data_IF_610157087139
#
_entry.id   IF_610157087139
#
_cell.length_a   1.000
_cell.length_b   1.000
_cell.length_c   1.000
_cell.angle_alpha   90.00
_cell.angle_beta   90.00
_cell.angle_gamma   90.00
#
_symmetry.space_group_name_H-M   'P 1'
#
loop_
_entity.id
_entity.type
_entity.pdbx_description
1 polymer ?
#
# COMPACT_ATOMS: atom_id res chain seq x y z
N UNK A 1 34.57 4.33 -14.27
CA UNK A 1 33.15 4.18 -14.72
C UNK A 1 32.32 3.45 -14.05
N UNK A 2 31.47 4.16 -12.57
CA UNK A 2 31.48 3.10 -11.32
C UNK A 2 29.83 4.69 -11.02
N UNK A 3 29.92 5.62 -11.85
CA UNK A 3 28.78 6.76 -11.10
C UNK A 3 27.30 6.07 -11.80
N UNK A 4 27.27 5.80 -12.83
CA UNK A 4 26.04 5.52 -13.70
C UNK A 4 24.94 4.19 -12.33
N UNK A 5 26.01 3.96 -11.58
CA UNK A 5 25.35 2.34 -11.11
C UNK A 5 24.63 3.09 -9.52
N UNK A 6 25.19 4.12 -8.95
CA UNK A 6 25.20 4.42 -7.49
C UNK A 6 23.88 4.44 -7.11
N UNK A 7 22.86 4.91 -8.03
CA UNK A 7 21.34 5.48 -7.77
C UNK A 7 20.24 4.85 -7.91
N UNK A 8 20.76 3.08 -8.50
CA UNK A 8 19.82 2.10 -9.05
C UNK A 8 18.87 1.56 -7.85
N UNK A 9 19.36 1.40 -6.78
CA UNK A 9 18.53 1.23 -5.16
C UNK A 9 18.93 1.84 -4.38
N UNK A 10 17.67 2.55 -4.03
CA UNK A 10 18.00 3.64 -3.28
C UNK A 10 16.93 3.78 -1.96
N UNK A 11 17.61 3.57 -0.74
CA UNK A 11 16.62 3.56 0.56
C UNK A 11 16.40 5.53 1.18
N UNK A 12 15.61 5.48 1.40
CA UNK A 12 15.53 6.96 2.19
C UNK A 12 14.73 6.74 3.28
N UNK A 13 15.32 7.15 4.63
CA UNK A 13 14.97 6.73 5.83
C UNK A 13 14.45 7.64 6.69
N UNK A 14 13.32 8.08 7.30
CA UNK A 14 13.14 9.09 8.31
C UNK A 14 12.56 10.88 7.03
N UNK A 15 12.03 11.38 7.75
CA UNK A 15 11.44 12.45 6.93
C UNK A 15 12.89 14.04 6.65
N UNK A 16 13.81 13.86 7.84
CA UNK A 16 14.54 14.81 7.52
C UNK A 16 15.71 14.13 6.49
N UNK A 17 15.64 13.22 5.89
CA UNK A 17 16.25 13.03 4.69
C UNK A 17 15.81 13.02 3.29
N UNK A 18 14.25 13.17 3.59
CA UNK A 18 13.64 13.71 2.20
C UNK A 18 14.16 15.05 0.95
N UNK A 19 13.95 16.17 1.95
CA UNK A 19 14.56 17.08 1.46
C UNK A 19 15.91 17.31 1.14
N UNK A 20 16.89 17.03 1.72
CA UNK A 20 17.97 16.59 1.32
C UNK A 20 18.43 15.65 -0.30
N UNK A 21 18.21 14.87 0.27
CA UNK A 21 17.57 13.93 -1.19
C UNK A 21 16.90 14.31 -2.06
N UNK A 22 15.95 15.01 -2.04
CA UNK A 22 15.29 15.75 -3.40
C UNK A 22 16.17 16.84 -3.93
N UNK A 23 17.20 17.73 -3.50
CA UNK A 23 17.98 18.49 -3.37
C UNK A 23 19.17 17.94 -4.08
N UNK A 24 19.19 16.56 -3.73
CA UNK A 24 20.63 16.22 -4.01
C UNK A 24 20.59 15.52 -5.49
N UNK A 25 19.20 14.55 -5.80
CA UNK A 25 18.67 14.18 -6.78
C UNK A 25 18.37 15.32 -8.10
N UNK A 26 18.36 16.74 -7.78
CA UNK A 26 17.78 17.98 -8.86
C UNK A 26 19.43 18.10 -8.76
N UNK A 27 20.23 18.24 -8.40
CA UNK A 27 21.41 18.41 -8.74
C UNK A 27 21.86 17.97 -9.84
N UNK A 28 21.56 16.39 -9.65
CA UNK A 28 22.41 15.48 -11.00
C UNK A 28 21.61 15.63 -12.52
N UNK A 29 21.98 15.69 -13.66
CA UNK A 29 21.76 15.63 -14.61
C UNK A 29 20.59 14.41 -14.73
N UNK A 30 19.28 14.92 -15.32
CA UNK A 30 18.51 13.76 -15.62
C UNK A 30 18.66 12.50 -16.23
N UNK A 31 19.30 12.60 -17.07
CA UNK A 31 20.43 11.35 -17.75
C UNK A 31 20.80 10.41 -16.90
N UNK A 32 21.34 11.04 -15.62
CA UNK A 32 21.70 9.87 -14.43
C UNK A 32 21.02 9.63 -13.31
N UNK A 33 19.54 10.18 -13.09
CA UNK A 33 18.94 10.10 -12.22
C UNK A 33 17.85 8.53 -12.01
N UNK A 34 18.60 7.36 -12.43
CA UNK A 34 18.14 6.26 -12.51
C UNK A 34 17.66 5.22 -11.64
N UNK A 35 17.21 5.82 -10.75
CA UNK A 35 16.63 5.20 -9.70
C UNK A 35 15.39 3.79 -10.13
N UNK A 36 15.71 2.78 -10.21
CA UNK A 36 14.95 1.38 -10.00
C UNK A 36 13.82 1.05 -9.22
N UNK A 37 14.47 1.02 -8.15
CA UNK A 37 13.66 0.45 -6.56
C UNK A 37 13.83 1.46 -5.70
N UNK A 38 13.09 1.97 -5.03
CA UNK A 38 12.33 3.22 -4.05
C UNK A 38 12.41 2.21 -3.06
N UNK A 39 13.05 2.08 -1.80
CA UNK A 39 12.17 2.43 -0.28
C UNK A 39 12.23 3.47 0.32
N UNK A 40 10.92 3.96 0.80
CA UNK A 40 10.73 5.07 1.10
C UNK A 40 10.17 4.51 2.91
N UNK A 41 10.73 5.45 4.07
CA UNK A 41 10.08 5.10 5.35
C UNK A 41 10.21 6.26 6.11
N UNK A 42 8.88 6.82 6.50
CA UNK A 42 9.13 8.27 7.79
C UNK A 42 9.59 7.79 9.01
N UNK A 43 9.62 6.26 9.21
CA UNK A 43 9.78 6.17 10.67
C UNK A 43 11.31 6.55 10.92
N UNK A 44 11.80 6.94 12.27
CA UNK A 44 13.10 6.95 12.64
C UNK A 44 13.56 5.86 12.61
N UNK A 45 15.03 5.41 12.63
CA UNK A 45 15.19 3.89 12.88
C UNK A 45 16.18 3.85 14.19
N UNK A 46 16.54 4.76 14.79
CA UNK A 46 17.53 5.34 15.60
C UNK A 46 16.65 5.45 16.65
N UNK A 47 16.73 4.23 17.99
CA UNK A 47 15.91 4.69 19.26
C UNK A 47 16.74 5.72 20.14
N UNK A 48 16.32 7.02 20.42
CA UNK A 48 16.42 8.05 20.87
C UNK A 48 16.62 9.31 19.50
N UNK A 49 16.55 9.42 18.41
CA UNK A 49 16.65 9.91 17.14
C UNK A 49 14.86 10.47 16.99
N UNK A 50 14.36 10.12 17.69
CA UNK A 50 12.35 10.26 17.66
C UNK A 50 11.19 10.23 18.71
N UNK A 51 11.59 9.29 20.05
CA UNK A 51 10.29 9.37 20.73
C UNK A 51 10.32 11.23 21.58
N UNK A 52 11.23 11.51 21.71
CA UNK A 52 11.17 12.98 22.39
C UNK A 52 10.57 13.94 21.90
N UNK A 53 9.07 13.38 21.90
CA UNK A 53 8.26 14.37 21.19
C UNK A 53 7.72 14.32 19.92
N UNK A 54 6.71 13.79 19.30
CA UNK A 54 6.57 13.86 17.97
C UNK A 54 5.73 15.60 18.28
N UNK A 55 6.93 16.28 18.93
CA UNK A 55 6.30 17.71 19.13
C UNK A 55 5.47 18.23 17.49
N UNK A 56 4.37 18.45 17.79
CA UNK A 56 3.50 19.18 16.96
C UNK A 56 4.79 19.60 15.57
N UNK A 57 4.51 18.73 14.59
CA UNK A 57 5.52 18.62 13.19
C UNK A 57 4.29 19.76 12.66
N UNK A 58 4.97 20.95 12.65
CA UNK A 58 3.91 22.18 12.03
C UNK A 58 3.87 21.52 10.89
N UNK A 59 2.62 22.39 10.52
CA UNK A 59 2.06 21.93 8.77
C UNK A 59 2.79 22.45 7.96
N UNK A 60 3.55 23.74 8.33
CA UNK A 60 5.16 23.68 7.13
C UNK A 60 5.95 22.50 7.22
N UNK A 61 6.37 21.85 8.04
CA UNK A 61 7.41 21.10 7.95
C UNK A 61 6.50 19.57 7.37
N UNK A 62 5.45 19.28 7.76
CA UNK A 62 4.93 18.20 7.13
C UNK A 62 4.87 18.90 5.33
N UNK A 63 4.35 19.90 5.21
CA UNK A 63 4.63 20.01 3.68
C UNK A 63 5.54 20.38 2.58
N UNK A 64 6.49 20.75 3.34
CA UNK A 64 7.59 20.62 2.92
C UNK A 64 8.53 19.53 2.66
N UNK A 65 8.40 18.50 3.15
CA UNK A 65 8.52 16.93 3.32
C UNK A 65 7.29 16.42 1.91
N UNK A 66 6.11 16.50 2.15
CA UNK A 66 4.69 16.35 1.23
C UNK A 66 5.55 16.70 -0.38
N UNK A 67 6.42 17.63 -0.50
CA UNK A 67 6.62 18.71 -1.43
C UNK A 67 7.93 17.69 -1.84
N UNK A 68 8.86 17.94 -1.26
CA UNK A 68 10.11 16.91 -1.35
C UNK A 68 9.48 14.92 -2.14
N UNK A 69 8.61 14.87 -1.34
CA UNK A 69 8.22 13.45 -1.90
C UNK A 69 7.78 12.99 -2.90
N UNK A 70 7.12 13.99 -3.48
CA UNK A 70 6.68 14.43 -4.90
C UNK A 70 7.61 14.66 -5.58
N UNK A 71 8.30 15.97 -5.26
CA UNK A 71 9.29 16.27 -6.53
C UNK A 71 10.51 14.73 -6.30
N UNK A 72 10.41 14.32 -5.58
CA UNK A 72 11.22 12.38 -5.58
C UNK A 72 10.57 11.85 -6.61
N UNK A 73 9.47 11.56 -6.60
CA UNK A 73 8.61 10.34 -7.53
C UNK A 73 8.80 11.17 -8.99
N UNK A 74 8.60 12.57 -9.17
CA UNK A 74 8.83 13.19 -10.54
C UNK A 74 9.35 13.03 -11.01
N UNK A 75 11.01 12.92 -10.40
CA UNK A 75 12.19 13.11 -10.89
C UNK A 75 12.51 11.66 -11.13
N UNK A 76 12.13 10.96 -10.54
CA UNK A 76 12.32 9.37 -11.18
C UNK A 76 11.23 8.56 -11.66
N UNK A 77 10.07 9.07 -11.87
CA UNK A 77 9.19 8.37 -12.58
C UNK A 77 8.62 7.73 -13.54
N UNK A 78 9.91 7.54 -14.52
CA UNK A 78 10.02 7.40 -15.87
C UNK A 78 11.63 6.40 -16.03
N UNK A 79 11.78 5.97 -14.47
CA UNK A 79 12.95 4.98 -13.98
C UNK A 79 12.63 3.61 -13.50
N UNK A 80 11.64 4.10 -12.55
CA UNK A 80 11.18 3.61 -11.09
C UNK A 80 10.13 2.29 -11.61
N UNK A 81 11.26 1.58 -10.99
CA UNK A 81 10.19 0.35 -11.91
C UNK A 81 9.51 -0.88 -10.23
N UNK A 82 10.28 -0.65 -9.01
CA UNK A 82 9.31 -0.80 -7.67
C UNK A 82 10.00 0.16 -6.92
N UNK A 83 8.75 0.02 -6.22
CA UNK A 83 8.88 1.19 -4.68
C UNK A 83 7.65 0.85 -3.75
N UNK A 84 8.70 1.02 -2.49
CA UNK A 84 7.65 0.19 -0.71
C UNK A 84 8.00 1.56 -0.20
N UNK A 85 6.81 2.18 -0.15
CA UNK A 85 6.54 3.12 0.95
C UNK A 85 6.30 2.89 2.54
N UNK A 86 7.01 3.12 3.41
CA UNK A 86 6.16 2.81 4.59
C UNK A 86 6.41 4.73 5.38
N UNK A 87 4.82 4.32 5.88
CA UNK A 87 4.63 5.98 6.09
C UNK A 87 3.45 6.39 6.71
N UNK A 88 3.69 7.12 7.59
CA UNK A 88 2.34 7.68 8.79
C UNK A 88 2.12 9.52 8.25
N UNK A 89 2.52 9.86 6.87
CA UNK A 89 2.23 10.60 6.76
C UNK A 89 1.01 11.04 5.91
N UNK A 90 -0.04 11.55 6.46
CA UNK A 90 -1.13 11.38 5.07
C UNK A 90 -1.40 11.76 3.98
N UNK A 91 -1.12 10.74 3.38
CA UNK A 91 -1.13 10.72 1.56
C UNK A 91 -2.51 11.44 1.36
N UNK A 92 -2.44 12.04 -0.44
CA UNK A 92 -3.88 12.55 -1.05
C UNK A 92 -4.09 11.94 -2.06
N UNK A 93 -3.02 11.05 -2.41
CA UNK A 93 -3.81 9.42 -3.07
C UNK A 93 -3.74 8.32 -2.63
N UNK A 94 -4.52 7.25 -3.21
CA UNK A 94 -4.77 5.98 -3.11
C UNK A 94 -3.31 5.43 -3.33
N UNK A 95 -2.79 5.45 -4.27
CA UNK A 95 -1.12 5.26 -4.91
C UNK A 95 0.06 6.46 -4.68
N UNK A 96 0.43 6.26 -5.74
CA UNK A 96 1.69 7.23 -6.21
C UNK A 96 0.82 8.53 -6.49
N UNK A 97 1.41 9.83 -6.07
CA UNK A 97 1.05 11.32 -6.41
C UNK A 97 1.33 11.64 -7.96
N UNK A 98 2.49 10.58 -8.54
CA UNK A 98 2.53 10.86 -9.77
C UNK A 98 2.88 9.56 -10.51
N UNK A 99 2.48 10.05 -12.25
CA UNK A 99 2.24 8.60 -12.83
C UNK A 99 3.82 8.43 -13.34
N UNK A 100 3.82 7.02 -12.94
CA UNK A 100 5.13 6.17 -12.81
C UNK A 100 5.05 4.78 -14.07
N UNK A 101 5.01 5.50 -15.50
CA UNK A 101 4.47 4.26 -16.47
C UNK A 101 5.39 2.74 -16.27
N UNK A 102 6.97 2.72 -15.96
CA UNK A 102 7.37 1.71 -15.77
C UNK A 102 7.57 1.00 -14.70
N UNK A 103 6.65 1.47 -13.39
CA UNK A 103 6.16 0.60 -12.32
C UNK A 103 5.76 -0.32 -11.88
N UNK A 104 6.27 -1.64 -11.68
CA UNK A 104 5.83 -3.16 -12.16
C UNK A 104 5.14 -3.31 -11.07
N UNK A 105 6.01 -2.90 -9.44
CA UNK A 105 5.33 -3.82 -7.88
C UNK A 105 5.50 -1.96 -7.28
N UNK A 106 4.14 -2.21 -6.20
CA UNK A 106 4.21 -1.19 -5.49
C UNK A 106 3.93 -1.93 -4.14
N UNK A 107 4.20 -1.62 -2.69
CA UNK A 107 4.18 -1.70 -1.54
C UNK A 107 3.89 -0.61 -0.74
N UNK A 108 2.79 -0.01 -0.60
CA UNK A 108 2.13 0.74 0.17
C UNK A 108 1.96 0.65 2.12
N UNK A 109 2.31 0.94 2.69
CA UNK A 109 2.71 0.25 4.08
C UNK A 109 2.02 1.70 5.05
N UNK A 110 0.89 1.21 5.68
CA UNK A 110 0.35 2.32 6.51
C UNK A 110 -1.29 2.81 6.01
N UNK A 111 -1.49 3.84 6.92
CA UNK A 111 -2.86 4.33 6.69
C UNK A 111 -3.41 5.02 5.54
N UNK A 112 -4.65 4.61 4.86
CA UNK A 112 -4.89 5.31 3.59
C UNK A 112 -5.44 6.55 3.58
N UNK A 113 -5.25 7.65 2.72
CA UNK A 113 -5.74 8.83 2.71
C UNK A 113 -7.11 9.29 3.06
N UNK A 114 -6.92 10.15 4.47
CA UNK A 114 -8.77 10.89 4.82
C UNK A 114 -9.24 11.42 3.77
N UNK A 115 -8.67 11.90 2.72
CA UNK A 115 -8.92 13.50 2.11
C UNK A 115 -8.39 13.33 1.17
N UNK A 116 -8.85 13.03 -0.69
CA UNK A 116 -8.11 13.19 -1.61
C UNK A 116 -8.51 14.21 -2.50
N UNK A 117 -7.14 14.75 -2.60
CA UNK A 117 -7.53 16.28 -3.19
C UNK A 117 -6.59 16.38 -4.85
N UNK A 118 -7.08 15.45 -5.62
CA UNK A 118 -5.96 15.51 -6.60
C UNK A 118 -7.24 15.72 -7.80
N UNK A 119 -6.84 16.85 -8.64
CA UNK A 119 -7.68 17.18 -9.78
C UNK A 119 -6.89 15.88 -10.91
N UNK A 120 -6.13 15.35 -10.53
CA UNK A 120 -5.32 14.83 -11.95
C UNK A 120 -5.40 13.15 -10.87
N UNK A 121 -5.34 12.26 -11.78
CA UNK A 121 -5.84 11.02 -11.46
C UNK A 121 -4.54 10.13 -12.02
N UNK A 122 -2.95 9.40 -11.11
CA UNK A 122 -1.76 9.60 -11.74
C UNK A 122 -2.21 8.08 -12.27
N UNK A 123 -1.00 7.66 -13.14
CA UNK A 123 -1.13 6.33 -13.84
C UNK A 123 -0.21 5.36 -13.88
N UNK A 124 -0.76 3.82 -14.18
CA UNK A 124 0.56 3.00 -13.58
C UNK A 124 0.34 1.87 -14.66
N UNK A 125 0.35 2.47 -15.80
CA UNK A 125 0.06 0.98 -16.87
C UNK A 125 0.53 0.18 -16.69
N UNK A 126 1.97 -0.16 -16.52
CA UNK A 126 2.85 -1.63 -16.08
C UNK A 126 2.61 -2.48 -14.77
N UNK A 127 2.01 -1.47 -13.70
CA UNK A 127 2.08 -1.90 -12.78
C UNK A 127 1.12 -3.20 -12.34
N UNK A 128 1.80 -4.40 -12.03
CA UNK A 128 1.61 -5.47 -12.00
C UNK A 128 1.23 -6.22 -10.82
N UNK A 129 1.97 -5.81 -9.58
CA UNK A 129 1.75 -6.41 -8.26
C UNK A 129 1.49 -5.18 -7.24
N UNK A 130 0.51 -4.94 -6.76
CA UNK A 130 0.02 -4.23 -5.66
C UNK A 130 -0.53 -4.77 -4.18
N UNK A 131 0.61 -3.99 -3.29
CA UNK A 131 -0.09 -4.67 -1.82
C UNK A 131 -0.34 -3.40 -1.23
N UNK A 132 -0.94 -3.40 0.08
CA UNK A 132 -1.69 -2.82 0.49
C UNK A 132 -1.00 -3.09 2.17
N UNK A 133 -0.56 -2.77 3.56
CA UNK A 133 -0.50 -3.53 4.01
C UNK A 133 -0.26 -2.35 5.68
N UNK A 134 -0.78 -2.92 6.40
CA UNK A 134 -0.95 -2.37 7.74
C UNK A 134 -2.07 -0.97 7.84
N UNK A 135 -3.08 -0.83 7.39
CA UNK A 135 -3.77 0.19 6.92
C UNK A 135 -5.19 -0.76 8.04
N UNK A 136 -6.27 0.85 8.41
CA UNK A 136 -7.13 0.53 10.02
C UNK A 136 -8.04 0.32 8.96
N UNK A 137 -8.36 1.17 7.87
CA UNK A 137 -9.84 1.63 7.12
C UNK A 137 -9.19 1.69 5.66
N UNK A 138 -9.76 2.18 4.56
CA UNK A 138 -10.12 2.27 3.23
C UNK A 138 -11.11 3.37 2.69
N UNK A 139 -10.62 3.56 1.88
CA UNK A 139 -11.55 4.57 0.82
C UNK A 139 -12.93 3.86 0.22
N UNK A 140 -13.90 4.39 0.27
CA UNK A 140 -15.42 3.42 -0.37
C UNK A 140 -14.79 3.07 -1.75
N UNK A 141 -13.88 4.27 -2.69
CA UNK A 141 -13.84 4.20 -3.94
C UNK A 141 -12.62 3.40 -4.33
N UNK A 142 -11.75 2.73 -3.30
CA UNK A 142 -10.40 1.91 -3.31
C UNK A 142 -10.32 1.32 -4.46
N UNK A 143 -11.08 0.57 -4.63
CA UNK A 143 -10.99 -0.53 -5.70
C UNK A 143 -11.39 0.46 -7.12
N UNK A 144 -12.12 1.51 -7.25
CA UNK A 144 -12.33 1.87 -9.05
C UNK A 144 -10.84 2.70 -8.78
N UNK A 145 -10.30 3.42 -7.94
CA UNK A 145 -9.12 3.70 -7.91
C UNK A 145 -8.37 2.95 -8.53
N UNK A 146 -8.33 1.76 -8.25
CA UNK A 146 -6.96 0.68 -8.90
C UNK A 146 -7.52 0.57 -10.18
N UNK A 147 -8.74 0.08 -10.43
CA UNK A 147 -9.08 -0.24 -11.78
C UNK A 147 -9.03 0.86 -12.50
N UNK A 148 -8.87 2.57 -12.45
CA UNK A 148 -9.06 3.34 -12.92
C UNK A 148 -7.20 3.27 -13.39
N UNK A 149 -6.35 3.80 -12.26
CA UNK A 149 -5.30 3.76 -12.19
C UNK A 149 -3.94 3.01 -12.44
N UNK A 150 -4.09 1.47 -12.62
CA UNK A 150 -3.34 0.30 -12.69
C UNK A 150 -4.10 -0.45 -13.42
N UNK A 151 -4.66 -0.46 -14.59
CA UNK A 151 -5.48 -1.41 -15.27
C UNK A 151 -4.73 -2.61 -15.76
N UNK A 152 -3.32 -3.11 -15.77
CA UNK A 152 -2.48 -4.36 -16.43
C UNK A 152 -2.11 -4.92 -14.82
N UNK A 153 -3.15 -4.57 -13.61
CA UNK A 153 -2.55 -5.57 -12.59
C UNK A 153 -3.26 -6.95 -12.40
N UNK A 154 -1.87 -7.77 -12.32
CA UNK A 154 -2.08 -9.12 -12.08
C UNK A 154 -2.32 -9.56 -10.55
N UNK A 155 -1.63 -8.61 -9.67
CA UNK A 155 -1.61 -9.46 -7.98
C UNK A 155 -1.87 -8.56 -7.36
N UNK A 156 -3.50 -8.38 -6.45
CA UNK A 156 -3.01 -7.55 -5.56
C UNK A 156 -3.32 -8.22 -3.94
N UNK A 157 -2.50 -7.40 -2.98
CA UNK A 157 -2.34 -8.29 -1.79
C UNK A 157 -3.03 -7.13 -0.25
N UNK A 158 -4.06 -7.41 0.74
CA UNK A 158 -4.44 -6.91 1.13
C UNK A 158 -3.92 -7.32 2.48
N UNK A 159 -3.31 -6.56 3.51
CA UNK A 159 -2.58 -6.76 4.68
C UNK A 159 -3.29 -5.63 5.84
N UNK A 160 -4.26 -6.09 6.65
CA UNK A 160 -5.26 -4.82 6.88
C UNK A 160 -4.63 -5.17 8.56
N UNK A 161 -4.35 -3.73 9.24
CA UNK A 161 -2.97 -3.81 10.46
C UNK A 161 -4.65 -4.41 11.65
N UNK A 162 -5.69 -4.57 11.71
CA UNK A 162 -6.67 -5.23 11.98
C UNK A 162 -7.43 -5.69 11.34
N UNK A 163 -8.56 -6.87 11.78
CA UNK A 163 -9.57 -7.56 10.96
C UNK A 163 -10.37 -5.98 10.55
N UNK A 164 -10.69 -6.38 9.68
CA UNK A 164 -12.06 -5.50 8.81
C UNK A 164 -13.39 -5.87 8.45
N UNK A 165 -14.48 -5.23 8.84
CA UNK A 165 -15.78 -5.77 8.89
C UNK A 165 -16.25 -5.87 7.55
N UNK A 166 -15.72 -5.02 7.02
CA UNK A 166 -16.43 -4.54 5.43
C UNK A 166 -15.45 -4.94 4.21
N UNK A 167 -14.40 -5.09 4.07
CA UNK A 167 -13.20 -5.82 3.04
C UNK A 167 -13.82 -6.61 2.72
N UNK A 168 -14.50 -7.86 3.07
CA UNK A 168 -15.22 -8.69 2.32
C UNK A 168 -15.92 -8.45 1.17
N UNK A 169 -17.12 -7.57 1.76
CA UNK A 169 -17.87 -7.50 1.37
C UNK A 169 -18.11 -7.00 -0.06
N UNK A 170 -17.12 -5.68 0.17
CA UNK A 170 -16.42 -4.79 -1.09
C UNK A 170 -15.64 -5.60 -1.88
N UNK A 171 -15.01 -7.16 -1.49
CA UNK A 171 -14.39 -8.12 -2.40
C UNK A 171 -15.18 -8.84 -3.14
N UNK A 172 -16.03 -9.10 -2.51
CA UNK A 172 -16.89 -10.14 -3.52
C UNK A 172 -17.61 -9.24 -4.75
N UNK A 173 -17.64 -8.37 -4.39
CA UNK A 173 -18.67 -7.74 -5.26
C UNK A 173 -17.60 -7.11 -6.22
N UNK A 174 -16.91 -6.48 -5.73
CA UNK A 174 -15.66 -5.97 -7.27
C UNK A 174 -15.26 -7.73 -7.94
N UNK A 175 -15.08 -8.35 -7.09
CA UNK A 175 -14.57 -9.59 -7.87
C UNK A 175 -15.42 -10.64 -8.80
N UNK A 176 -16.72 -10.10 -8.65
CA UNK A 176 -17.65 -10.77 -9.07
C UNK A 176 -18.18 -12.36 -8.45
N UNK A 177 -18.17 -12.57 -7.50
CA UNK A 177 -18.50 -13.44 -7.04
C UNK A 177 -19.74 -13.57 -6.09
N UNK A 178 -20.30 -14.60 -7.05
CA UNK A 178 -22.01 -14.80 -6.50
C UNK A 178 -22.21 -14.88 -5.13
N UNK A 179 -22.63 -14.48 -4.04
CA UNK A 179 -23.00 -14.95 -2.82
C UNK A 179 -24.06 -16.33 -3.35
N UNK A 180 -23.87 -17.36 -3.07
CA UNK A 180 -25.50 -18.32 -3.81
C UNK A 180 -25.98 -18.37 -2.23
N UNK A 181 -25.69 -17.65 -0.87
CA UNK A 181 -26.48 -17.65 0.34
C UNK A 181 -26.83 -16.12 0.43
N UNK A 182 -28.23 -15.85 0.68
CA UNK A 182 -29.03 -14.97 1.01
C UNK A 182 -28.29 -14.08 2.38
N UNK A 183 -28.13 -14.99 3.54
CA UNK A 183 -27.49 -14.47 4.66
C UNK A 183 -26.00 -13.85 4.17
N UNK A 184 -25.16 -14.11 3.73
CA UNK A 184 -24.16 -13.29 3.14
C UNK A 184 -23.87 -12.33 2.03
N UNK A 185 -25.34 -11.79 1.06
CA UNK A 185 -25.69 -10.82 0.60
C UNK A 185 -25.05 -9.22 0.77
N UNK A 186 -24.61 -8.67 0.14
CA UNK A 186 -24.34 -7.41 0.79
C UNK A 186 -26.04 -6.77 0.68
N UNK A 187 -26.54 -5.19 1.29
CA UNK A 187 -27.49 -4.82 1.15
C UNK A 187 -27.79 -4.74 -0.25
N UNK A 188 -29.18 -4.81 -0.63
CA UNK A 188 -29.39 -4.55 -2.14
C UNK A 188 -29.13 -2.99 -2.29
N UNK A 189 -29.23 -1.97 -1.90
CA UNK A 189 -28.69 -0.76 -1.97
C UNK A 189 -27.24 -0.27 -2.52
N UNK A 190 -26.13 -1.17 -2.21
CA UNK A 190 -24.93 -1.03 -2.65
C UNK A 190 -24.73 -2.05 -3.71
N UNK A 191 -24.39 -1.13 -4.67
CA UNK A 191 -23.70 -1.69 -5.89
C UNK A 191 -22.40 -0.90 -6.14
N UNK A 192 -21.54 -1.77 -6.04
CA UNK A 192 -19.78 -1.62 -6.36
C UNK A 192 -20.34 -1.18 -7.39
N UNK A 193 -20.12 0.12 -8.04
CA UNK A 193 -19.98 0.48 -9.81
C UNK A 193 -19.12 -0.33 -10.46
N UNK A 194 -18.16 -0.98 -9.56
CA UNK A 194 -16.71 -1.18 -10.74
C UNK A 194 -15.96 -2.65 -9.79
N UNK A 195 -15.71 -3.12 -11.36
CA UNK A 195 -14.95 -4.45 -11.51
C UNK A 195 -13.46 -4.42 -11.52
N UNK A 196 -12.39 -5.51 -10.68
CA UNK A 196 -11.33 -5.56 -10.76
C UNK A 196 -10.98 -5.56 -12.44
N UNK A 197 -9.57 -5.15 -12.56
CA UNK A 197 -8.94 -5.47 -14.16
C UNK A 197 -9.18 -6.68 -14.06
N UNK A 198 -9.77 -7.39 -15.56
CA UNK A 198 -9.81 -8.68 -15.89
C UNK A 198 -8.53 -9.44 -15.63
N UNK A 199 -7.30 -8.84 -15.84
CA UNK A 199 -5.60 -8.79 -15.85
C UNK A 199 -5.70 -9.53 -14.20
N UNK A 200 -6.11 -9.28 -13.64
CA UNK A 200 -6.10 -9.29 -12.03
C UNK A 200 -6.26 -11.30 -11.53
N UNK A 201 -5.58 -11.95 -11.69
CA UNK A 201 -5.57 -13.21 -11.58
C UNK A 201 -5.14 -13.92 -10.27
N UNK A 202 -4.46 -12.87 -9.35
CA UNK A 202 -4.51 -13.69 -7.80
C UNK A 202 -4.86 -12.11 -6.80
N UNK A 203 -5.45 -12.31 -5.53
CA UNK A 203 -5.73 -11.71 -4.59
C UNK A 203 -5.58 -12.39 -3.82
N UNK A 204 -4.36 -11.64 -2.69
CA UNK A 204 -4.44 -12.03 -0.94
C UNK A 204 -4.45 -11.42 -0.31
N UNK A 205 -5.32 -12.33 0.84
CA UNK A 205 -6.45 -11.54 1.71
C UNK A 205 -6.01 -11.93 3.15
N UNK A 206 -5.13 -11.61 3.45
CA UNK A 206 -5.28 -11.47 5.31
C UNK A 206 -6.44 -11.23 6.09
N UNK A 207 -6.78 -11.81 6.58
CA UNK A 207 -8.44 -11.26 7.94
C UNK A 207 -7.62 -10.09 8.92
N UNK A 208 -6.09 -9.92 8.72
CA UNK A 208 -6.22 -8.87 10.39
C UNK A 208 -4.70 -9.69 10.52
N UNK A 209 -3.80 -9.28 11.49
CA UNK A 209 -2.56 -9.68 12.13
C UNK A 209 -3.29 -10.76 13.29
N UNK A 210 -2.16 -11.77 13.88
CA UNK A 210 -2.23 -12.43 14.75
C UNK A 210 -2.85 -11.68 15.97
N UNK A 211 -3.93 -11.49 16.76
CA UNK A 211 -4.69 -10.99 17.67
C UNK A 211 -3.89 -11.03 19.09
N UNK A 212 -3.08 -9.71 19.76
CA UNK A 212 -2.37 -10.52 21.15
C UNK A 212 -3.62 -10.59 22.08
N UNK A 213 -3.60 -11.48 22.57
CA UNK A 213 -4.86 -12.55 23.56
C UNK A 213 -4.87 -11.14 25.12
N UNK A 214 -3.71 -10.39 25.52
CA UNK A 214 -3.71 -9.76 26.92
C UNK A 214 -4.28 -7.93 26.36
N UNK A 215 -4.87 -7.89 24.88
CA UNK A 215 -5.20 -6.84 24.53
C UNK A 215 -6.76 -6.28 24.56
N UNK A 216 -7.12 -4.97 25.35
CA UNK A 216 -8.79 -4.48 25.56
C UNK A 216 -9.76 -5.25 24.68
N UNK A 217 -9.52 -5.45 23.52
CA UNK A 217 -10.69 -5.37 22.60
C UNK A 217 -10.22 -7.15 21.56
N UNK A 218 -9.50 -7.68 22.43
CA UNK A 218 -8.90 -9.58 21.90
C UNK A 218 -10.06 -9.86 21.44
N UNK A 219 -11.37 -9.98 22.33
CA UNK A 219 -12.71 -10.92 22.14
C UNK A 219 -13.68 -10.18 20.90
N UNK A 220 -13.38 -9.19 20.63
CA UNK A 220 -14.22 -8.65 19.83
C UNK A 220 -13.36 -8.67 18.29
N UNK A 221 -12.51 -8.14 18.53
CA UNK A 221 -11.25 -8.23 17.14
C UNK A 221 -11.18 -10.28 16.82
N UNK A 222 -11.21 -10.96 17.79
CA UNK A 222 -11.13 -12.13 16.75
C UNK A 222 -12.31 -12.64 16.61
N UNK A 223 -13.58 -12.06 17.09
CA UNK A 223 -15.12 -12.71 16.46
C UNK A 223 -14.69 -11.80 15.06
N UNK A 224 -14.88 -10.46 14.82
CA UNK A 224 -14.61 -9.96 13.26
C UNK A 224 -13.50 -10.70 12.46
N UNK A 225 -12.28 -11.18 12.91
CA UNK A 225 -11.53 -12.47 12.41
C UNK A 225 -11.74 -13.59 11.71
N UNK A 226 -12.72 -14.32 12.62
CA UNK A 226 -13.22 -15.61 12.10
C UNK A 226 -14.41 -15.00 11.47
N UNK A 227 -15.42 -14.21 11.51
CA UNK A 227 -15.80 -14.12 10.23
C UNK A 227 -15.54 -13.75 9.09
N UNK A 228 -14.27 -12.61 8.75
CA UNK A 228 -13.51 -12.34 7.70
C UNK A 228 -12.95 -13.65 7.24
N UNK A 229 -11.86 -14.61 8.28
CA UNK A 229 -11.86 -15.80 7.60
C UNK A 229 -12.54 -16.18 7.07
N UNK A 230 -13.98 -16.57 8.09
CA UNK A 230 -14.54 -17.72 6.92
C UNK A 230 -15.34 -17.18 5.86
N UNK A 231 -15.69 -15.91 5.30
CA UNK A 231 -15.49 -15.47 4.80
C UNK A 231 -14.63 -14.85 3.30
N UNK A 232 -13.69 -14.95 3.71
CA UNK A 232 -12.05 -15.10 2.41
C UNK A 232 -12.27 -16.54 2.32
N UNK A 233 -12.65 -17.65 2.80
CA UNK A 233 -12.58 -19.33 2.54
C UNK A 233 -13.89 -19.71 1.58
N UNK A 234 -15.05 -18.65 1.87
CA UNK A 234 -15.62 -19.14 1.06
C UNK A 234 -16.10 -18.28 -0.49
N UNK A 235 -14.75 -17.12 -0.75
CA UNK A 235 -14.35 -16.70 -1.36
C UNK A 235 -14.05 -17.30 -2.51
N UNK A 236 -12.27 -17.84 -1.32
CA UNK A 236 -11.75 -19.12 -2.09
C UNK A 236 -12.18 -19.98 -2.98
N UNK A 237 -13.23 -20.77 -2.40
CA UNK A 237 -13.94 -21.80 -2.69
C UNK A 237 -14.82 -21.49 -3.65
N UNK A 238 -15.83 -20.45 -3.83
CA UNK A 238 -16.32 -19.77 -5.05
C UNK A 238 -16.52 -19.12 -6.13
N UNK A 239 -14.90 -18.56 -5.81
CA UNK A 239 -14.31 -18.00 -6.73
C UNK A 239 -14.00 -18.95 -8.18
N UNK A 240 -14.93 -18.33 -9.19
CA UNK A 240 -14.25 -19.81 -10.41
C UNK A 240 -13.21 -19.56 -10.96
N UNK A 241 -12.45 -18.64 -10.76
CA UNK A 241 -11.09 -18.47 -11.79
C UNK A 241 -10.06 -18.46 -10.32
N UNK A 242 -10.37 -18.78 -9.83
CA UNK A 242 -9.51 -19.18 -8.66
C UNK A 242 -8.49 -17.95 -7.80
N UNK A 243 -8.86 -17.08 -8.09
CA UNK A 243 -7.77 -15.52 -7.69
C UNK A 243 -7.93 -15.26 -6.05
N UNK A 244 -9.03 -15.45 -5.59
CA UNK A 244 -8.74 -15.44 -4.27
C UNK A 244 -7.63 -16.36 -3.50
N UNK A 245 -6.85 -15.66 -2.80
CA UNK A 245 -5.80 -16.67 -1.31
C UNK A 245 -6.19 -16.26 -0.54
N UNK A 246 -6.32 -17.32 0.68
CA UNK A 246 -6.43 -16.82 2.08
C UNK A 246 -5.03 -16.78 2.64
N UNK A 247 -4.18 -15.56 3.04
CA UNK A 247 -3.22 -15.67 3.85
C UNK A 247 -3.68 -15.64 4.97
N UNK A 248 -3.00 -17.22 6.27
CA UNK A 248 -3.08 -16.93 7.78
C UNK A 248 -2.62 -15.83 8.46
N UNK A 249 -3.15 -15.14 9.58
CA UNK A 249 -3.07 -14.36 9.98
C UNK A 249 -1.44 -14.19 10.97
N UNK A 250 -0.19 -13.67 10.21
CA UNK A 250 0.86 -13.25 10.72
C UNK A 250 0.91 -12.47 11.85
N UNK A 251 2.42 -12.18 12.20
CA UNK A 251 2.53 -11.21 13.45
C UNK A 251 1.85 -9.88 13.11
N UNK A 252 1.74 -8.94 13.73
CA UNK A 252 1.46 -7.09 13.48
C UNK A 252 2.53 -7.14 12.24
N UNK A 253 2.63 -6.46 11.94
CA UNK A 253 3.36 -5.68 11.10
C UNK A 253 4.37 -4.36 11.60
N UNK A 254 5.42 -4.69 12.31
CA UNK A 254 6.07 -3.55 12.64
C UNK A 254 6.73 -2.64 11.39
N UNK A 255 7.02 -1.25 11.52
CA UNK A 255 7.28 -0.52 10.26
C UNK A 255 9.03 -0.64 10.75
N UNK A 256 9.55 -0.46 11.83
CA UNK A 256 10.86 -0.81 11.87
C UNK A 256 11.66 -1.92 11.07
N UNK A 257 10.57 -2.54 10.81
CA UNK A 257 11.12 -4.60 9.85
C UNK A 257 11.10 -4.18 8.76
N UNK A 258 10.68 -2.95 7.93
CA UNK A 258 9.91 -2.81 6.83
C UNK A 258 11.01 -2.73 5.87
N UNK A 259 12.48 -2.28 6.48
CA UNK A 259 13.38 -2.16 5.89
C UNK A 259 14.32 -3.54 5.63
N UNK A 260 14.52 -4.10 6.84
CA UNK A 260 15.30 -5.33 6.78
C UNK A 260 14.73 -6.92 5.77
N UNK A 261 13.05 -6.45 5.76
CA UNK A 261 12.24 -7.34 4.95
C UNK A 261 12.43 -7.05 3.20
N UNK A 262 12.57 -5.58 3.28
CA UNK A 262 12.68 -5.23 1.86
C UNK A 262 13.99 -5.42 1.03
N UNK A 263 15.24 -5.64 2.08
CA UNK A 263 16.54 -5.56 1.99
C UNK A 263 16.45 -7.36 1.77
N UNK A 264 15.84 -8.32 2.38
CA UNK A 264 15.46 -9.25 2.99
C UNK A 264 15.34 -10.28 1.12
N UNK A 265 14.40 -9.27 0.50
CA UNK A 265 13.75 -10.36 -0.59
C UNK A 265 15.09 -9.50 -1.82
N UNK A 266 15.74 -9.10 -1.97
CA UNK A 266 17.20 -8.93 -2.86
C UNK A 266 17.85 -10.19 -2.69
N UNK A 267 17.99 -11.19 -2.21
CA UNK A 267 18.53 -12.38 -2.03
C UNK A 267 18.09 -13.32 -2.61
N UNK A 268 16.39 -13.38 -3.01
CA UNK A 268 15.82 -14.60 -3.46
C UNK A 268 15.82 -13.88 -4.75
#
# INVERSE_FOLDING_TARGET
>A
MSSEYKLRSVAIIGLQRLIPFARMLASIPERQRRVRHLFFSTMAQKPGEGTGKLHAVTDSVYDENRTAWIQIIQMISSTLRTCRAVSHLPRTTILLPVSCPNLVELTLQGQFPVLLYTNHTPQFPSLRSLTFSAFNDYPVYLFDDIVLQAPALEELTLLPAQPSRNLHNDLYATLDINPQSSRCSPPPDYFPTTRLPATVSRVYVQPGPEIISESRNASCLKNVQIIMKRKILHMQKHDQRNRVKFLRPGPPLVFEDALVEWLGRERL
#
